data_IF_571525727298
#
_entry.id   IF_571525727298
#
_cell.length_a   1.000
_cell.length_b   1.000
_cell.length_c   1.000
_cell.angle_alpha   90.00
_cell.angle_beta   90.00
_cell.angle_gamma   90.00
#
_symmetry.space_group_name_H-M   'P 1'
#
loop_
_entity.id
_entity.type
_entity.pdbx_description
1 polymer ?
#
# COMPACT_ATOMS: atom_id res chain seq x y z
N UNK A 1 14.42 8.30 22.13
CA UNK A 1 14.31 7.93 20.63
C UNK A 1 14.73 6.60 20.88
N UNK A 2 15.62 6.51 21.79
CA UNK A 2 16.01 4.94 21.33
C UNK A 2 15.18 3.59 22.02
N UNK A 3 14.68 4.64 23.04
CA UNK A 3 13.31 3.47 23.75
C UNK A 3 12.04 2.89 22.56
N UNK A 4 11.79 3.75 22.09
CA UNK A 4 10.88 4.10 21.08
C UNK A 4 11.44 3.10 20.01
N UNK A 5 12.50 2.91 19.69
CA UNK A 5 13.37 1.61 18.09
C UNK A 5 13.29 0.74 19.34
N UNK A 6 13.81 0.47 20.29
CA UNK A 6 13.66 -0.92 21.12
C UNK A 6 12.71 -1.31 21.15
N UNK A 7 11.26 -0.57 21.25
CA UNK A 7 9.84 -1.31 21.77
C UNK A 7 8.98 -1.79 20.31
N UNK A 8 9.54 -1.14 19.01
CA UNK A 8 9.20 -1.32 18.12
C UNK A 8 9.88 -2.36 17.40
N UNK A 9 11.07 -2.51 17.29
CA UNK A 9 11.63 -3.68 17.30
C UNK A 9 11.32 -5.18 18.35
N UNK A 10 11.26 -5.18 19.37
CA UNK A 10 10.44 -5.91 20.13
C UNK A 10 8.68 -6.76 19.68
N UNK A 11 8.20 -5.49 19.56
CA UNK A 11 6.78 -5.77 18.78
C UNK A 11 7.05 -6.61 17.66
N UNK A 12 7.78 -6.39 17.05
CA UNK A 12 8.08 -6.80 15.62
C UNK A 12 8.52 -8.40 15.58
N UNK A 13 9.15 -8.54 16.94
CA UNK A 13 9.72 -10.08 17.24
C UNK A 13 8.84 -11.03 17.74
N UNK A 14 7.94 -10.31 18.11
CA UNK A 14 6.60 -11.04 18.77
C UNK A 14 5.69 -11.47 17.58
N UNK A 15 5.32 -10.30 16.94
CA UNK A 15 4.95 -10.55 15.94
C UNK A 15 5.59 -11.80 15.02
N UNK A 16 6.67 -11.75 14.53
CA UNK A 16 7.44 -12.27 14.31
C UNK A 16 7.55 -13.98 14.68
N UNK A 17 7.57 -14.70 16.33
CA UNK A 17 7.05 -15.29 16.97
C UNK A 17 5.69 -16.05 16.84
N UNK A 18 4.59 -14.86 16.59
CA UNK A 18 3.43 -15.52 16.55
C UNK A 18 2.99 -15.96 14.63
N UNK A 19 4.19 -16.24 13.81
CA UNK A 19 3.89 -15.92 12.79
C UNK A 19 2.56 -15.38 12.18
N UNK A 20 2.84 -13.83 12.19
CA UNK A 20 1.55 -12.65 12.18
C UNK A 20 2.71 -11.91 10.63
N UNK A 21 2.79 -11.42 9.98
CA UNK A 21 3.24 -10.44 8.88
C UNK A 21 2.83 -9.32 9.53
N UNK A 22 4.25 -8.96 9.36
CA UNK A 22 4.17 -7.35 9.85
C UNK A 22 4.06 -6.42 8.17
N UNK A 23 3.12 -5.15 8.35
CA UNK A 23 3.08 -4.44 7.75
C UNK A 23 4.11 -3.21 7.53
N UNK A 24 4.41 -2.57 6.14
CA UNK A 24 5.53 -1.86 5.77
C UNK A 24 4.47 -0.22 5.50
N UNK A 25 3.72 0.38 6.50
CA UNK A 25 2.86 1.39 6.46
C UNK A 25 3.45 3.02 6.56
N UNK A 26 4.65 2.75 7.38
CA UNK A 26 4.75 3.84 7.69
C UNK A 26 5.63 5.19 6.70
N UNK A 27 6.12 4.45 5.83
CA UNK A 27 6.20 5.94 4.31
C UNK A 27 4.52 6.34 3.93
N UNK A 28 4.05 5.58 3.94
CA UNK A 28 2.73 6.26 3.27
C UNK A 28 2.43 7.09 4.56
N UNK A 29 2.39 7.29 5.79
CA UNK A 29 2.19 8.18 6.85
C UNK A 29 2.90 9.48 6.43
N UNK A 30 4.25 9.28 6.90
CA UNK A 30 5.15 10.21 7.06
C UNK A 30 6.07 10.53 5.55
N UNK A 31 5.76 9.88 4.76
CA UNK A 31 6.92 10.47 3.52
C UNK A 31 6.27 10.64 2.13
N UNK A 32 4.60 10.10 2.36
CA UNK A 32 3.89 10.38 1.07
C UNK A 32 3.32 11.30 1.08
N UNK A 33 3.40 12.66 2.03
CA UNK A 33 2.42 14.16 2.02
C UNK A 33 3.49 14.65 1.62
N UNK A 34 4.32 14.98 1.04
CA UNK A 34 5.05 16.16 0.05
C UNK A 34 6.36 15.68 0.39
N UNK A 35 6.99 14.85 1.01
CA UNK A 35 8.09 14.28 0.51
C UNK A 35 9.01 13.87 -0.45
N UNK A 36 9.94 14.15 -0.95
CA UNK A 36 10.38 13.98 -2.39
C UNK A 36 10.57 12.19 -2.37
N UNK A 37 9.77 11.92 -3.93
CA UNK A 37 9.92 10.58 -4.32
C UNK A 37 10.89 9.80 -3.57
N UNK A 38 12.37 10.10 -3.59
CA UNK A 38 13.54 9.32 -3.14
C UNK A 38 12.97 9.33 -1.83
N UNK A 39 13.05 10.44 -0.75
CA UNK A 39 12.33 10.12 0.59
C UNK A 39 11.41 9.18 0.81
N UNK A 40 10.06 9.01 0.13
CA UNK A 40 9.45 8.01 0.21
C UNK A 40 10.11 6.55 0.20
N UNK A 41 10.59 6.13 -1.26
CA UNK A 41 11.82 5.08 -1.06
C UNK A 41 12.75 4.86 -0.14
N UNK A 42 13.46 5.70 0.36
CA UNK A 42 14.41 5.22 1.69
C UNK A 42 13.53 4.99 2.30
N UNK A 43 12.80 5.51 2.94
CA UNK A 43 12.13 5.42 4.06
C UNK A 43 11.37 3.98 4.30
N UNK A 44 10.40 3.29 2.88
CA UNK A 44 10.94 1.62 2.65
C UNK A 44 11.84 1.22 2.93
N UNK A 45 12.90 1.33 2.17
CA UNK A 45 14.19 0.97 2.35
C UNK A 45 14.69 0.39 4.12
N UNK A 46 14.32 1.30 5.00
CA UNK A 46 14.91 1.89 6.26
C UNK A 46 13.77 1.00 7.18
N UNK A 47 12.77 0.76 7.00
CA UNK A 47 11.75 -0.05 7.29
C UNK A 47 11.89 -1.42 7.16
N UNK A 48 12.11 -1.80 5.99
CA UNK A 48 12.38 -3.09 5.53
C UNK A 48 14.08 -3.98 6.23
N UNK A 49 14.89 -2.44 6.35
CA UNK A 49 16.05 -3.37 7.13
C UNK A 49 15.73 -3.46 8.83
N UNK A 50 15.00 -3.06 9.09
CA UNK A 50 14.59 -3.31 10.52
C UNK A 50 13.57 -4.47 10.41
N UNK A 51 13.14 -4.55 9.80
CA UNK A 51 11.96 -5.74 9.72
C UNK A 51 12.92 -7.20 9.22
N UNK A 52 14.22 -7.08 8.28
CA UNK A 52 14.91 -8.18 8.18
C UNK A 52 15.60 -8.39 9.56
N UNK A 53 16.36 -7.46 10.46
CA UNK A 53 16.97 -7.33 11.30
C UNK A 53 16.48 -8.04 12.34
N UNK A 54 15.30 -8.00 12.63
CA UNK A 54 14.31 -8.71 13.83
C UNK A 54 14.11 -10.08 13.06
N UNK A 55 14.50 -10.35 11.89
CA UNK A 55 13.89 -11.75 11.68
C UNK A 55 12.47 -12.03 11.06
N UNK A 56 11.41 -10.96 10.52
CA UNK A 56 10.71 -10.93 9.81
C UNK A 56 10.59 -11.87 8.56
N UNK A 57 10.05 -13.03 8.47
CA UNK A 57 9.86 -13.94 7.18
C UNK A 57 8.79 -13.48 6.24
N UNK A 58 7.81 -12.36 6.47
CA UNK A 58 6.65 -12.37 6.01
C UNK A 58 6.03 -10.75 6.14
N UNK A 59 7.06 -10.17 5.26
CA UNK A 59 6.11 -8.83 5.44
C UNK A 59 5.36 -8.26 4.28
N UNK A 60 4.30 -7.52 4.47
CA UNK A 60 3.34 -6.61 3.62
C UNK A 60 3.73 -5.28 3.43
N UNK A 61 4.06 -5.06 2.36
CA UNK A 61 4.42 -3.69 1.30
C UNK A 61 3.20 -3.16 1.01
N UNK A 62 2.62 -2.38 1.99
CA UNK A 62 1.84 -1.10 1.67
C UNK A 62 1.93 -0.30 0.46
N UNK A 63 1.14 -0.23 -0.83
CA UNK A 63 1.34 1.25 -1.69
C UNK A 63 0.30 1.85 -1.79
N UNK A 64 -0.04 3.09 -1.08
CA UNK A 64 -1.08 3.53 -1.23
C UNK A 64 -0.81 4.95 -2.48
N UNK A 65 -1.98 4.86 -3.36
CA UNK A 65 -1.79 5.03 -4.85
C UNK A 65 -2.87 6.87 -4.27
N UNK A 66 -2.31 7.99 -5.80
CA UNK A 66 -3.11 8.96 -5.74
C UNK A 66 -2.76 9.77 -4.33
N UNK A 67 -1.38 9.70 -3.79
CA UNK A 67 -1.15 10.68 -2.87
C UNK A 67 0.40 11.31 -3.14
N UNK A 68 0.41 12.48 -2.91
CA UNK A 68 -0.58 13.43 -3.33
C UNK A 68 -0.90 13.23 -4.35
N UNK A 69 -2.12 14.16 -4.89
CA UNK A 69 -2.98 14.37 -5.84
C UNK A 69 -2.09 14.68 -7.20
N UNK A 70 -0.80 15.68 -6.56
CA UNK A 70 -0.19 15.85 -8.00
C UNK A 70 0.52 14.77 -8.56
N UNK A 71 1.16 13.54 -7.87
CA UNK A 71 1.81 12.99 -8.42
C UNK A 71 0.68 11.97 -9.87
N UNK A 72 1.24 11.87 -11.11
CA UNK A 72 1.00 11.36 -11.96
C UNK A 72 0.58 9.54 -11.79
N UNK A 73 -0.37 9.01 -12.35
CA UNK A 73 0.01 7.39 -11.69
C UNK A 73 0.71 6.71 -12.66
N UNK A 74 2.20 7.58 -13.65
CA UNK A 74 3.16 6.64 -13.84
C UNK A 74 4.45 6.89 -13.12
N UNK A 75 3.96 8.27 -12.08
CA UNK A 75 5.07 8.38 -11.30
C UNK A 75 4.53 7.28 -9.70
N UNK A 76 3.21 7.17 -9.17
CA UNK A 76 3.49 5.77 -8.20
C UNK A 76 3.23 4.86 -8.94
N UNK A 77 3.17 4.12 -9.87
CA UNK A 77 4.45 2.55 -10.17
C UNK A 77 5.74 3.54 -10.41
N UNK A 78 6.28 3.66 -10.23
CA UNK A 78 7.76 4.05 -10.63
C UNK A 78 7.96 3.52 -9.41
N UNK A 79 7.42 5.04 -8.37
CA UNK A 79 8.18 5.01 -7.17
C UNK A 79 7.90 3.45 -6.18
N UNK A 80 6.77 2.71 -6.63
CA UNK A 80 5.87 1.56 -5.70
C UNK A 80 7.57 0.34 -6.12
N UNK A 81 7.69 0.31 -7.57
CA UNK A 81 8.54 -0.43 -8.41
C UNK A 81 10.24 -0.28 -8.08
N UNK A 82 10.56 0.81 -7.53
CA UNK A 82 11.58 1.05 -7.44
C UNK A 82 12.07 0.85 -6.07
N UNK A 83 10.80 1.08 -4.75
CA UNK A 83 10.92 0.67 -3.14
C UNK A 83 11.22 -1.11 -2.85
N UNK A 84 9.64 -1.37 -3.73
CA UNK A 84 10.13 -3.09 -4.07
C UNK A 84 11.48 -3.44 -4.56
N UNK A 85 12.05 -3.19 -5.89
CA UNK A 85 13.75 -3.12 -6.22
C UNK A 85 14.58 -3.32 -4.69
N UNK A 86 14.70 -2.40 -4.21
CA UNK A 86 15.47 -1.96 -2.82
C UNK A 86 15.03 -2.93 -2.12
N UNK A 87 13.75 -2.81 -1.63
CA UNK A 87 13.43 -3.63 -0.53
C UNK A 87 14.09 -5.19 -0.91
N UNK A 88 13.95 -5.85 -2.07
CA UNK A 88 14.61 -7.11 -2.39
C UNK A 88 15.65 -7.23 -2.57
N UNK A 89 16.40 -5.83 -3.21
CA UNK A 89 17.89 -6.10 -3.00
C UNK A 89 18.64 -5.98 -1.56
N UNK A 90 18.14 -5.27 -0.25
CA UNK A 90 18.84 -5.29 0.96
C UNK A 90 17.99 -6.81 1.62
N UNK A 91 17.14 -7.56 1.36
CA UNK A 91 16.83 -8.94 1.77
C UNK A 91 18.50 -9.68 1.85
N UNK A 92 18.46 -10.17 3.23
CA UNK A 92 20.30 -10.73 3.08
C UNK A 92 19.44 -12.42 3.02
N UNK A 93 18.69 -12.82 3.00
CA UNK A 93 18.29 -14.25 2.51
C UNK A 93 16.93 -14.22 1.85
N UNK A 94 17.08 -14.48 0.38
CA UNK A 94 16.63 -14.14 -0.74
C UNK A 94 15.67 -15.13 -1.04
N UNK A 95 16.16 -16.45 -0.04
CA UNK A 95 14.69 -17.09 -0.57
C UNK A 95 13.98 -17.27 1.35
N UNK A 96 13.98 -16.63 1.41
CA UNK A 96 13.32 -16.97 3.01
C UNK A 96 12.31 -16.04 3.49
N UNK A 97 12.03 -14.83 2.85
CA UNK A 97 11.42 -13.68 3.29
C UNK A 97 10.34 -13.78 2.05
N UNK A 98 9.39 -13.77 2.46
CA UNK A 98 7.53 -13.22 1.50
C UNK A 98 7.40 -11.41 1.64
N UNK A 99 7.48 -11.26 0.40
CA UNK A 99 6.39 -9.83 0.19
C UNK A 99 5.64 -10.00 -0.41
N UNK A 100 4.34 -9.60 0.66
CA UNK A 100 2.73 -9.52 0.20
C UNK A 100 3.10 -7.87 0.02
N UNK A 101 2.51 -7.61 -1.40
CA UNK A 101 1.74 -6.59 -2.14
C UNK A 101 0.54 -6.14 -1.27
N UNK A 102 0.11 -5.24 -0.97
CA UNK A 102 -0.89 -4.35 -0.18
C UNK A 102 -1.14 -3.45 -1.08
N UNK A 103 -1.90 -2.93 -2.04
CA UNK A 103 -2.40 -2.01 -2.54
C UNK A 103 -4.06 -1.02 -1.48
N UNK A 104 -3.94 0.25 -1.81
CA UNK A 104 -5.19 1.15 -1.16
C UNK A 104 -5.06 2.16 -2.10
N UNK A 105 -6.21 2.94 -1.96
CA UNK A 105 -6.12 4.05 -2.61
C UNK A 105 -5.91 5.05 -1.33
N UNK A 106 -5.95 6.44 -1.97
CA UNK A 106 -5.75 8.04 -1.06
C UNK A 106 -6.19 8.13 -0.58
N UNK A 107 -7.36 8.72 0.13
CA UNK A 107 -8.67 9.31 0.33
C UNK A 107 -8.61 10.80 0.24
N UNK A 108 -7.15 11.11 0.46
CA UNK A 108 -7.41 12.71 -0.07
C UNK A 108 -7.29 12.73 -1.42
N UNK A 109 -7.96 11.82 -2.47
CA UNK A 109 -7.59 11.79 -3.60
C UNK A 109 -9.62 12.03 -4.13
N UNK A 110 -10.18 11.91 -3.48
CA UNK A 110 -11.47 11.20 -3.26
C UNK A 110 -12.40 12.60 -3.50
N UNK A 111 -13.25 13.48 -4.32
CA UNK A 111 -13.77 14.61 -4.26
C UNK A 111 -14.94 14.61 -3.41
N UNK A 112 -15.71 15.76 -3.23
CA UNK A 112 -16.67 15.60 -2.55
C UNK A 112 -18.00 15.67 -3.21
N UNK A 113 -18.06 15.73 -4.69
CA UNK A 113 -18.72 15.17 -4.98
C UNK A 113 -18.62 13.49 -5.36
N UNK A 114 -19.82 12.87 -4.62
CA UNK A 114 -20.00 11.30 -4.76
C UNK A 114 -19.75 10.69 -5.73
N UNK A 115 -20.18 10.85 -6.94
CA UNK A 115 -20.45 10.34 -8.26
C UNK A 115 -18.92 9.90 -8.75
N UNK A 116 -18.38 11.59 -8.71
CA UNK A 116 -16.81 11.04 -9.23
C UNK A 116 -15.98 10.69 -8.29
N UNK A 117 -15.92 10.67 -6.86
CA UNK A 117 -15.50 9.86 -5.88
C UNK A 117 -15.73 8.51 -5.97
N UNK A 118 -16.83 8.21 -6.62
CA UNK A 118 -17.29 6.29 -7.04
C UNK A 118 -16.25 5.83 -8.31
N UNK A 119 -16.42 7.26 -9.36
CA UNK A 119 -15.45 7.02 -10.60
C UNK A 119 -13.91 6.96 -9.78
N UNK A 120 -13.33 7.78 -9.11
CA UNK A 120 -11.90 8.02 -8.97
C UNK A 120 -11.67 6.90 -8.24
N UNK A 121 -12.15 6.43 -6.74
CA UNK A 121 -12.25 4.69 -6.71
C UNK A 121 -11.37 3.98 -7.83
N UNK A 122 -12.99 3.48 -8.38
CA UNK A 122 -12.79 2.82 -9.66
C UNK A 122 -11.62 2.99 -10.46
N UNK A 123 -11.25 3.61 -11.00
CA UNK A 123 -9.91 4.36 -11.79
C UNK A 123 -8.84 3.67 -11.00
N UNK A 124 -8.78 4.15 -9.95
CA UNK A 124 -7.76 4.10 -8.95
C UNK A 124 -7.46 2.32 -8.59
N UNK A 125 -8.51 1.36 -8.35
CA UNK A 125 -8.62 0.03 -8.24
C UNK A 125 -8.13 -0.40 -9.61
N UNK A 126 -8.35 0.32 -11.05
CA UNK A 126 -7.58 -0.35 -12.09
C UNK A 126 -6.53 -0.65 -12.32
N UNK A 127 -5.57 0.75 -11.74
CA UNK A 127 -4.22 1.56 -11.67
C UNK A 127 -3.99 0.46 -10.63
N UNK A 128 -4.19 -0.13 -9.62
CA UNK A 128 -3.59 -0.91 -8.25
C UNK A 128 -3.21 -2.06 -9.01
N UNK A 129 -4.48 -3.05 -9.84
CA UNK A 129 -4.17 -4.24 -10.46
C UNK A 129 -2.63 -4.08 -11.60
N UNK A 130 -2.49 -3.00 -11.73
CA UNK A 130 -1.38 -3.16 -12.57
C UNK A 130 -0.08 -3.83 -11.83
N UNK A 131 0.17 -3.30 -10.29
CA UNK A 131 0.99 -3.83 -9.61
C UNK A 131 1.09 -5.43 -8.65
N UNK A 132 0.20 -6.10 -9.66
CA UNK A 132 -0.77 -7.30 -8.99
C UNK A 132 -0.59 -7.55 -7.52
N UNK A 133 -1.43 -6.62 -7.14
CA UNK A 133 -1.43 -6.80 -5.35
C UNK A 133 -1.97 -8.52 -5.09
N UNK A 134 -1.19 -9.03 -3.75
CA UNK A 134 -1.88 -9.65 -2.95
C UNK A 134 -3.51 -9.41 -2.16
N UNK A 135 -3.16 -8.27 -1.86
CA UNK A 135 -4.25 -7.66 -0.57
C UNK A 135 -4.80 -6.28 -1.14
N UNK A 136 -5.89 -6.05 -1.58
CA UNK A 136 -6.41 -4.89 -2.19
C UNK A 136 -7.25 -4.07 -1.04
N UNK A 137 -6.47 -3.39 -0.17
CA UNK A 137 -7.22 -2.55 1.25
C UNK A 137 -8.55 -1.51 0.97
N UNK A 138 -9.74 -2.21 1.17
CA UNK A 138 -10.79 -1.54 0.54
C UNK A 138 -10.84 -0.16 1.41
N UNK A 139 -10.91 1.44 0.55
CA UNK A 139 -11.80 2.50 1.31
C UNK A 139 -12.57 2.56 0.86
N UNK A 140 -13.37 3.57 1.35
CA UNK A 140 -14.75 3.40 1.03
C UNK A 140 -14.75 5.21 0.25
N UNK A 141 -15.40 5.33 -1.09
CA UNK A 141 -15.39 6.69 -1.75
C UNK A 141 -15.73 7.94 -0.60
N UNK A 142 -16.67 7.65 0.00
CA UNK A 142 -17.12 8.48 0.97
C UNK A 142 -15.97 9.68 2.24
N UNK A 143 -14.92 8.76 2.50
CA UNK A 143 -14.32 8.45 3.49
C UNK A 143 -13.18 10.04 3.60
N UNK A 144 -12.66 10.80 1.81
CA UNK A 144 -12.56 12.49 2.10
C UNK A 144 -13.75 13.47 2.69
N UNK A 145 -15.00 13.25 3.21
CA UNK A 145 -16.02 13.45 3.05
C UNK A 145 -16.75 13.45 4.67
N UNK A 146 -16.63 12.62 4.79
CA UNK A 146 -17.24 11.66 6.17
C UNK A 146 -17.30 9.94 6.66
N UNK A 147 -17.28 10.04 7.39
CA UNK A 147 -16.85 8.92 8.50
C UNK A 147 -17.86 7.43 7.22
N UNK A 148 -17.25 6.31 6.82
CA UNK A 148 -18.56 5.18 6.31
C UNK A 148 -19.74 4.95 6.90
N UNK A 149 -20.49 4.94 6.53
CA UNK A 149 -21.42 3.88 6.90
C UNK A 149 -22.06 2.59 6.01
N UNK A 150 -22.42 1.60 6.60
CA UNK A 150 -22.93 0.08 6.19
C UNK A 150 -22.73 0.48 4.77
N UNK A 151 -23.40 0.73 3.73
CA UNK A 151 -23.69 1.27 2.79
C UNK A 151 -22.70 1.76 2.20
N UNK A 152 -21.86 2.52 1.94
CA UNK A 152 -21.11 3.52 1.83
C UNK A 152 -19.46 2.66 1.68
N UNK A 153 -20.01 1.56 2.48
CA UNK A 153 -18.61 0.19 2.30
C UNK A 153 -19.37 -0.82 1.23
N UNK A 154 -20.36 -1.22 1.54
CA UNK A 154 -20.74 -2.30 0.60
C UNK A 154 -20.97 -1.88 -1.01
N UNK A 155 -21.36 -0.36 -0.83
CA UNK A 155 -20.78 0.14 -2.25
C UNK A 155 -19.78 0.51 -2.72
N UNK A 156 -18.91 0.79 -2.42
CA UNK A 156 -17.51 0.54 -2.58
C UNK A 156 -16.83 -0.42 -2.80
N UNK A 157 -17.34 -1.61 -1.90
CA UNK A 157 -16.76 -3.51 -2.20
C UNK A 157 -16.96 -3.56 -3.64
N UNK A 158 -18.63 -3.17 -3.52
CA UNK A 158 -18.91 -3.71 -4.93
C UNK A 158 -18.37 -2.68 -6.50
N UNK A 159 -18.05 -1.80 -6.11
CA UNK A 159 -17.30 -1.26 -7.10
C UNK A 159 -15.96 -1.79 -6.86
N UNK A 160 -14.72 -1.81 -6.26
CA UNK A 160 -13.78 -2.09 -6.40
C UNK A 160 -13.83 -3.70 -6.91
N UNK A 161 -14.36 -4.22 -6.41
CA UNK A 161 -14.68 -5.81 -7.11
C UNK A 161 -15.29 -6.24 -8.35
N UNK A 162 -15.85 -4.96 -9.38
CA UNK A 162 -16.29 -5.00 -10.37
C UNK A 162 -15.18 -4.75 -11.56
N UNK A 163 -14.35 -3.54 -10.54
CA UNK A 163 -13.15 -2.81 -11.28
C UNK A 163 -12.17 -3.96 -11.64
N UNK A 164 -11.66 -4.45 -10.33
CA UNK A 164 -10.90 -5.74 -10.17
C UNK A 164 -11.19 -7.30 -11.39
N UNK A 165 -12.60 -7.38 -11.72
CA UNK A 165 -12.83 -8.59 -12.69
C UNK A 165 -12.73 -7.96 -14.08
N UNK A 166 -12.98 -6.21 -14.54
CA UNK A 166 -13.00 -6.11 -15.56
C UNK A 166 -11.79 -5.76 -16.22
N UNK A 167 -10.59 -5.44 -15.49
CA UNK A 167 -9.62 -5.55 -15.83
C UNK A 167 -9.10 -7.56 -16.00
N UNK A 168 -9.03 -8.23 -14.94
CA UNK A 168 -8.83 -9.37 -15.29
C UNK A 168 -9.60 -10.03 -16.57
N UNK A 169 -10.20 -9.18 -16.77
CA UNK A 169 -11.21 -9.90 -18.13
C UNK A 169 -10.38 -9.41 -19.53
N UNK A 170 -9.70 -8.27 -19.13
CA UNK A 170 -9.45 -7.61 -20.16
C UNK A 170 -7.67 -7.75 -20.17
N UNK A 171 -7.01 -8.04 -19.29
CA UNK A 171 -5.67 -8.53 -19.36
C UNK A 171 -5.31 -9.57 -20.78
N UNK A 172 -4.37 -8.78 -21.52
CA UNK A 172 -3.94 -9.52 -22.61
C UNK A 172 -3.39 -10.66 -21.99
N UNK A 173 -3.59 -11.90 -22.92
CA UNK A 173 -2.97 -13.02 -23.01
C UNK A 173 -1.52 -13.04 -23.51
N UNK A 174 -0.61 -12.70 -22.54
CA UNK A 174 0.89 -12.44 -22.67
C UNK A 174 1.65 -13.69 -22.80
#
# INVERSE_FOLDING_TARGET
MDEAIDEHIDAVRYLVQKGIPTEMNDPNQWSSRLAHDTVFVADYALIASVMYAAGSPNMIFQCQFNKPVETGDFADLAKFKAARNLIHWLNPNKNSHRILLESRAGIEHFSVDQEYAKYQLARTTLLQMLISPSIVHLVSYCEAVHAAHYNDVVESSKLVRRAMRLFRENEPDI
#
